data_IF_783143635520
#
_entry.id   IF_783143635520
#
_cell.length_a   1.000
_cell.length_b   1.000
_cell.length_c   1.000
_cell.angle_alpha   90.00
_cell.angle_beta   90.00
_cell.angle_gamma   90.00
#
_symmetry.space_group_name_H-M   'P 1'
#
loop_
_entity.id
_entity.type
_entity.pdbx_description
1 polymer ?
#
# COMPACT_ATOMS: atom_id res chain seq x y z
N UNK A 1 1.60 10.40 -1.20
CA UNK A 1 2.28 9.03 -0.35
C UNK A 1 0.97 9.09 0.38
N UNK A 2 0.24 9.88 1.45
CA UNK A 2 -1.11 9.10 1.85
C UNK A 2 -1.95 8.51 1.18
N UNK A 3 -2.13 7.50 0.77
CA UNK A 3 -3.46 7.38 -0.27
C UNK A 3 -5.05 6.93 0.84
N UNK A 4 -5.05 5.91 1.93
CA UNK A 4 -5.68 5.98 2.94
C UNK A 4 -5.70 5.90 4.70
N UNK A 5 -6.25 6.49 4.93
CA UNK A 5 -6.05 6.38 6.68
C UNK A 5 -7.18 6.05 7.52
N UNK A 6 -6.82 5.57 8.67
CA UNK A 6 -8.26 5.67 10.25
C UNK A 6 -7.72 6.22 10.97
N UNK A 7 -8.17 7.23 11.36
CA UNK A 7 -7.82 7.70 13.24
C UNK A 7 -9.00 7.67 14.06
N UNK A 8 -8.99 7.69 15.13
CA UNK A 8 -9.52 7.78 16.28
C UNK A 8 -9.41 9.12 16.94
N UNK A 9 -10.36 9.73 17.07
CA UNK A 9 -10.58 11.06 17.82
C UNK A 9 -11.78 11.32 18.54
N UNK A 10 -11.86 11.92 19.60
CA UNK A 10 -13.26 12.56 20.45
C UNK A 10 -13.59 13.96 20.36
N UNK A 11 -14.46 13.48 19.40
CA UNK A 11 -14.83 15.67 19.05
C UNK A 11 -16.40 15.71 19.21
N UNK A 12 -17.18 16.30 20.37
CA UNK A 12 -18.00 16.91 19.89
C UNK A 12 -19.21 17.49 19.29
N UNK A 13 -19.84 16.69 18.87
CA UNK A 13 -21.08 17.38 17.56
C UNK A 13 -21.71 18.50 17.56
N UNK A 14 -21.82 19.07 16.90
CA UNK A 14 -23.14 20.53 16.99
C UNK A 14 -24.54 19.76 16.94
N UNK A 15 -25.26 20.34 18.37
CA UNK A 15 -26.32 20.10 18.32
C UNK A 15 -27.12 19.80 17.09
N UNK A 16 -28.18 18.10 17.15
CA UNK A 16 -29.12 18.21 16.01
C UNK A 16 -28.37 17.59 15.21
N UNK A 17 -26.70 17.45 14.69
CA UNK A 17 -26.46 16.88 13.62
C UNK A 17 -26.72 15.55 13.69
N UNK A 18 -26.88 14.04 14.58
CA UNK A 18 -27.26 13.13 14.59
C UNK A 18 -28.82 12.73 14.27
N UNK A 19 -29.49 13.72 14.73
CA UNK A 19 -30.82 13.66 14.44
C UNK A 19 -31.16 13.99 12.77
N UNK A 20 -29.95 15.57 12.22
CA UNK A 20 -30.27 15.93 10.81
C UNK A 20 -29.12 14.92 9.86
N UNK A 21 -29.12 13.96 10.25
CA UNK A 21 -28.37 12.73 9.40
C UNK A 21 -29.34 11.81 9.35
N UNK A 22 -30.36 11.52 10.69
CA UNK A 22 -31.07 10.60 10.40
C UNK A 22 -32.17 11.09 9.45
N UNK A 23 -32.52 12.20 9.81
CA UNK A 23 -33.99 12.91 8.83
C UNK A 23 -32.92 12.74 7.21
N UNK A 24 -31.96 12.64 6.63
CA UNK A 24 -31.12 13.35 5.62
C UNK A 24 -31.28 14.69 5.38
N UNK A 25 -31.40 15.47 6.17
CA UNK A 25 -31.09 17.16 6.10
C UNK A 25 -29.74 17.77 6.31
N UNK A 26 -28.93 16.61 5.77
CA UNK A 26 -27.46 17.66 5.43
C UNK A 26 -27.26 16.81 4.09
N UNK A 27 -27.38 17.45 3.34
CA UNK A 27 -27.70 16.99 2.09
C UNK A 27 -25.56 16.52 1.53
N UNK A 28 -24.68 16.94 2.03
CA UNK A 28 -23.37 16.61 1.63
C UNK A 28 -23.45 15.15 2.42
N UNK A 29 -24.26 14.34 2.98
CA UNK A 29 -23.54 13.66 3.63
C UNK A 29 -24.43 12.12 3.66
N UNK A 30 -24.17 10.79 3.53
CA UNK A 30 -25.48 9.66 3.62
C UNK A 30 -25.03 9.00 4.73
N UNK A 31 -26.08 8.50 5.37
CA UNK A 31 -26.28 7.99 6.33
C UNK A 31 -26.48 6.31 5.99
N UNK A 32 -25.43 5.43 6.13
CA UNK A 32 -25.04 4.09 5.93
C UNK A 32 -25.59 3.48 6.98
N UNK A 33 -25.33 3.44 8.28
CA UNK A 33 -26.18 2.72 9.20
C UNK A 33 -26.15 3.14 10.26
N UNK A 34 -27.28 2.91 10.83
CA UNK A 34 -27.55 3.43 12.36
C UNK A 34 -27.86 2.05 13.05
N UNK A 35 -27.59 2.26 14.23
CA UNK A 35 -27.34 1.48 15.44
C UNK A 35 -27.26 1.54 16.84
N UNK A 36 -27.83 0.43 17.83
CA UNK A 36 -26.85 0.98 19.13
C UNK A 36 -26.08 -0.12 19.49
N UNK A 37 -24.88 0.85 20.11
CA UNK A 37 -23.91 0.16 20.38
C UNK A 37 -23.63 -0.05 22.24
N UNK A 38 -23.27 -1.08 22.56
CA UNK A 38 -22.55 -0.81 24.12
C UNK A 38 -21.60 -0.19 24.43
N UNK A 39 -21.70 0.78 25.26
CA UNK A 39 -20.09 1.35 25.22
C UNK A 39 -20.50 1.78 26.98
N UNK A 40 -19.43 0.94 27.39
CA UNK A 40 -19.46 0.24 28.91
C UNK A 40 -20.81 -0.34 29.65
N UNK A 41 -21.72 0.72 29.88
CA UNK A 41 -22.91 0.12 30.81
C UNK A 41 -24.21 1.09 29.59
N UNK A 42 -23.81 1.60 29.06
CA UNK A 42 -25.05 2.12 28.17
C UNK A 42 -24.88 1.67 26.94
N UNK A 43 -26.19 1.86 26.49
CA UNK A 43 -26.59 1.88 24.78
C UNK A 43 -26.49 2.83 24.10
N UNK A 44 -25.20 3.29 23.64
CA UNK A 44 -25.18 4.23 23.06
C UNK A 44 -26.08 4.45 21.06
N UNK A 45 -26.50 5.21 20.63
CA UNK A 45 -26.82 5.35 19.40
C UNK A 45 -25.71 5.85 18.40
N UNK A 46 -24.96 4.72 17.93
CA UNK A 46 -24.21 4.87 16.53
C UNK A 46 -24.09 4.38 15.34
N UNK A 47 -23.77 5.78 14.84
CA UNK A 47 -24.25 6.29 13.36
C UNK A 47 -22.59 6.36 12.24
N UNK A 48 -22.99 5.77 11.50
CA UNK A 48 -22.14 5.86 10.23
C UNK A 48 -22.37 6.43 9.04
N UNK A 49 -21.49 7.62 8.84
CA UNK A 49 -22.07 8.26 8.15
C UNK A 49 -20.81 8.81 6.90
N UNK A 50 -20.92 8.57 5.47
CA UNK A 50 -19.91 8.87 4.39
C UNK A 50 -20.57 10.38 4.20
N UNK A 51 -19.50 11.21 3.29
CA UNK A 51 -19.14 12.65 2.74
C UNK A 51 -19.47 11.77 1.57
N UNK A 52 -20.27 12.52 0.65
CA UNK A 52 -20.95 12.40 -0.95
C UNK A 52 -19.67 12.64 -1.31
N UNK A 53 -18.53 13.95 -1.38
CA UNK A 53 -18.06 13.77 -2.52
C UNK A 53 -16.51 13.15 -2.40
N UNK A 54 -16.30 13.30 -1.24
CA UNK A 54 -15.05 12.60 -0.53
C UNK A 54 -14.98 11.47 -0.29
N UNK A 55 -16.14 10.60 -0.19
CA UNK A 55 -15.99 9.19 0.31
C UNK A 55 -15.49 9.09 1.95
N UNK A 56 -15.26 10.40 2.50
CA UNK A 56 -14.84 9.94 4.18
C UNK A 56 -16.07 9.66 5.03
N UNK A 57 -15.31 8.53 5.58
CA UNK A 57 -16.54 7.90 6.07
C UNK A 57 -15.93 8.29 7.51
N UNK A 58 -17.09 8.42 9.01
CA UNK A 58 -17.51 8.92 10.00
C UNK A 58 -17.81 7.97 10.93
N UNK A 59 -17.83 7.45 12.15
CA UNK A 59 -18.27 6.94 13.48
C UNK A 59 -18.55 7.96 14.30
N UNK A 60 -19.81 8.17 14.27
CA UNK A 60 -20.61 8.92 15.36
C UNK A 60 -21.36 8.18 16.50
N UNK A 61 -21.01 8.49 18.35
CA UNK A 61 -21.76 7.77 19.08
C UNK A 61 -22.02 8.91 20.14
N UNK A 62 -23.40 8.93 20.19
CA UNK A 62 -23.77 9.77 21.04
C UNK A 62 -23.43 11.34 20.57
N UNK A 63 -23.05 12.04 21.55
CA UNK A 63 -22.69 13.59 20.87
C UNK A 63 -21.45 13.77 20.52
N UNK A 64 -20.47 12.68 20.18
CA UNK A 64 -19.14 12.40 19.87
C UNK A 64 -18.87 11.93 17.93
N UNK A 65 -18.45 12.84 17.50
CA UNK A 65 -17.54 12.08 16.41
C UNK A 65 -16.26 11.48 17.04
N UNK A 66 -16.57 9.69 16.75
CA UNK A 66 -14.87 9.09 17.41
C UNK A 66 -14.16 8.30 16.67
N UNK A 67 -14.47 8.31 15.45
CA UNK A 67 -13.67 8.02 14.44
C UNK A 67 -13.78 8.41 12.98
N UNK A 68 -12.54 8.86 12.21
CA UNK A 68 -12.45 8.66 10.47
C UNK A 68 -11.80 7.75 9.66
N UNK A 69 -12.50 7.49 8.53
CA UNK A 69 -11.50 6.98 7.40
C UNK A 69 -11.74 7.46 6.20
N UNK A 70 -11.03 7.84 5.55
CA UNK A 70 -11.08 8.43 3.93
C UNK A 70 -9.70 7.90 3.19
N UNK A 71 -10.15 8.08 1.98
CA UNK A 71 -9.16 8.10 0.83
C UNK A 71 -8.16 9.42 0.69
N UNK A 72 -6.97 9.95 1.20
CA UNK A 72 -6.16 10.84 1.49
C UNK A 72 -6.27 12.00 -0.37
N UNK A 73 -6.29 11.56 -1.42
CA UNK A 73 -6.05 11.68 -2.52
C UNK A 73 -7.49 12.28 -2.85
N UNK A 74 -8.96 11.74 -2.29
CA UNK A 74 -10.11 12.34 -2.62
C UNK A 74 -10.44 13.41 -1.87
N UNK A 75 -9.45 13.77 -0.65
CA UNK A 75 -9.97 15.25 0.23
C UNK A 75 -9.55 16.22 -1.05
N UNK A 76 -9.41 16.32 -2.28
CA UNK A 76 -9.39 17.31 -3.39
C UNK A 76 -10.06 16.55 -4.31
N UNK A 77 -11.62 17.29 -4.08
CA UNK A 77 -12.56 16.70 -5.39
C UNK A 77 -12.04 16.47 -6.79
N UNK A 78 -11.47 17.52 -7.23
CA UNK A 78 -11.31 17.52 -8.57
C UNK A 78 -10.38 16.93 -9.35
N UNK A 79 -8.97 16.31 -8.35
CA UNK A 79 -8.24 15.49 -8.61
C UNK A 79 -7.81 14.53 -7.72
N UNK A 80 -8.64 13.34 -7.76
CA UNK A 80 -8.79 11.75 -7.03
C UNK A 80 -7.50 10.94 -7.42
N UNK A 81 -7.77 11.24 -8.80
CA UNK A 81 -6.23 9.96 -9.55
C UNK A 81 -4.73 10.65 -9.29
N UNK A 82 -4.80 12.05 -8.83
CA UNK A 82 -3.41 12.68 -8.54
C UNK A 82 -2.79 12.08 -7.37
N UNK A 83 -1.87 11.36 -7.24
CA UNK A 83 -0.72 11.30 -6.13
C UNK A 83 -0.28 12.37 -5.51
N UNK A 84 -0.54 12.83 -4.73
CA UNK A 84 0.07 13.77 -3.78
C UNK A 84 1.87 13.93 -3.96
N UNK A 85 2.10 15.04 -3.98
CA UNK A 85 3.51 15.05 -4.93
C UNK A 85 4.26 16.20 -3.88
N UNK A 86 3.58 17.25 -3.18
CA UNK A 86 4.42 18.68 -2.76
C UNK A 86 3.47 18.49 -0.87
N UNK A 87 4.40 19.69 0.05
CA UNK A 87 3.82 19.92 1.30
C UNK A 87 2.45 20.77 0.86
N UNK A 88 2.61 21.44 0.33
CA UNK A 88 1.45 22.12 -0.23
C UNK A 88 0.29 21.64 -0.59
N UNK A 89 0.14 20.44 -1.27
CA UNK A 89 -0.85 19.39 -1.68
C UNK A 89 -1.14 18.55 -0.57
N UNK A 90 -0.26 18.43 0.69
CA UNK A 90 -0.98 17.72 1.89
C UNK A 90 -1.52 18.42 2.54
N UNK A 91 -1.64 19.80 2.83
CA UNK A 91 -1.52 20.76 3.26
C UNK A 91 -3.19 21.21 2.98
N UNK A 92 -3.20 21.82 1.84
CA UNK A 92 -4.30 21.29 1.35
C UNK A 92 -5.28 20.56 1.69
N UNK A 93 -5.16 19.51 1.70
CA UNK A 93 -6.17 17.98 2.16
C UNK A 93 -6.39 18.10 2.90
N UNK A 94 -5.55 18.21 4.15
CA UNK A 94 -5.91 18.16 5.33
C UNK A 94 -6.86 19.67 5.23
N UNK A 95 -6.37 20.47 5.22
CA UNK A 95 -7.77 21.40 5.17
C UNK A 95 -8.77 21.70 4.89
N UNK A 96 -8.85 21.06 3.63
CA UNK A 96 -10.23 20.16 3.24
C UNK A 96 -10.77 18.93 4.12
N UNK A 97 -10.33 17.86 4.89
CA UNK A 97 -10.84 17.18 5.55
C UNK A 97 -11.22 17.90 6.67
N UNK A 98 -10.33 19.31 7.54
CA UNK A 98 -10.71 20.20 8.74
C UNK A 98 -12.22 20.67 8.37
N UNK A 99 -12.70 21.27 6.78
CA UNK A 99 -13.39 21.62 6.84
C UNK A 99 -14.89 21.01 6.51
N UNK A 100 -14.39 19.94 5.83
CA UNK A 100 -15.53 18.64 5.87
C UNK A 100 -15.79 18.35 7.42
N UNK A 101 -14.97 18.23 8.22
CA UNK A 101 -15.10 17.84 9.56
C UNK A 101 -15.69 18.91 10.52
N UNK A 102 -15.86 20.22 10.65
CA UNK A 102 -16.31 21.52 10.83
C UNK A 102 -17.77 21.42 10.74
N UNK A 103 -18.30 21.00 9.33
CA UNK A 103 -19.77 20.58 9.38
C UNK A 103 -20.78 19.84 10.40
N UNK A 104 -19.91 18.81 11.33
CA UNK A 104 -20.12 17.80 12.40
C UNK A 104 -19.70 18.31 13.55
N UNK A 105 -18.97 19.56 13.74
CA UNK A 105 -18.79 20.02 15.05
C UNK A 105 -17.75 21.12 14.98
N UNK A 106 -17.68 21.87 15.93
CA UNK A 106 -16.64 22.65 16.08
C UNK A 106 -15.37 22.61 16.58
N UNK A 107 -14.02 23.13 16.36
CA UNK A 107 -12.63 23.38 16.52
C UNK A 107 -12.03 22.25 16.44
N UNK A 108 -12.65 21.31 15.41
CA UNK A 108 -11.83 20.00 14.92
C UNK A 108 -10.30 19.88 14.67
N UNK A 109 -9.62 21.03 14.28
CA UNK A 109 -8.33 21.51 14.39
C UNK A 109 -7.31 21.74 15.56
N UNK A 110 -8.27 21.90 16.60
CA UNK A 110 -7.86 21.16 17.63
C UNK A 110 -7.60 19.62 18.65
N UNK A 111 -8.28 19.22 17.66
CA UNK A 111 -8.36 17.83 18.58
C UNK A 111 -7.46 16.99 18.02
N UNK A 112 -7.15 16.22 19.52
CA UNK A 112 -5.82 15.53 18.89
C UNK A 112 -6.38 14.16 18.10
N UNK A 113 -6.18 13.45 16.92
CA UNK A 113 -6.24 12.04 15.85
C UNK A 113 -5.04 11.22 16.64
N UNK A 114 -5.45 10.19 16.74
CA UNK A 114 -5.19 8.84 17.07
C UNK A 114 -5.30 7.63 15.80
N UNK A 115 -3.78 7.95 14.54
CA UNK A 115 -4.26 7.35 13.47
C UNK A 115 -3.63 5.80 14.03
N UNK A 116 -4.97 5.14 13.50
CA UNK A 116 -4.74 3.22 13.79
C UNK A 116 -4.57 2.78 12.27
N UNK A 117 -4.68 3.28 11.28
CA UNK A 117 -4.16 2.82 9.71
C UNK A 117 -3.64 4.00 9.36
N UNK A 118 -2.37 3.73 8.29
CA UNK A 118 -2.06 4.65 7.56
C UNK A 118 -1.80 3.78 5.95
N UNK A 119 -2.11 4.10 4.83
CA UNK A 119 -1.47 3.16 4.02
C UNK A 119 -0.73 4.66 2.99
N UNK A 120 0.45 4.38 2.93
CA UNK A 120 1.57 5.27 2.33
C UNK A 120 1.71 4.77 1.02
N UNK A 121 1.58 5.27 -0.26
CA UNK A 121 1.54 4.26 -1.32
C UNK A 121 2.35 5.34 -1.93
N UNK A 122 2.95 4.70 -3.47
CA UNK A 122 3.72 5.48 -4.21
C UNK A 122 3.42 4.40 -6.07
N UNK A 123 3.07 5.18 -6.78
CA UNK A 123 3.06 4.80 -8.45
C UNK A 123 4.07 5.06 -9.15
N UNK A 124 5.18 3.88 -9.10
CA UNK A 124 6.50 4.24 -9.60
C UNK A 124 6.82 4.05 -10.66
N UNK A 125 7.02 5.00 -11.63
CA UNK A 125 7.37 4.56 -12.96
C UNK A 125 8.83 3.28 -13.07
N UNK A 126 8.29 2.24 -12.85
CA UNK A 126 8.61 1.18 -12.81
C UNK A 126 8.49 0.11 -13.35
N UNK A 127 9.05 -0.76 -14.53
CA UNK A 127 7.91 -2.13 -14.98
C UNK A 127 7.78 -2.82 -13.94
N UNK A 128 6.20 -3.59 -13.66
CA UNK A 128 6.30 -4.31 -12.91
C UNK A 128 6.31 -6.29 -12.91
N UNK A 129 6.63 -5.95 -14.60
CA UNK A 129 7.27 -7.50 -14.67
C UNK A 129 9.09 -7.28 -14.33
N UNK A 130 9.62 -6.70 -13.91
CA UNK A 130 10.84 -6.63 -14.27
C UNK A 130 10.74 -7.39 -12.05
N UNK A 131 9.89 -6.02 -11.33
CA UNK A 131 10.04 -5.61 -9.76
C UNK A 131 9.65 -7.45 -9.28
N UNK A 132 8.15 -7.39 -9.96
CA UNK A 132 7.66 -8.57 -8.77
C UNK A 132 8.26 -9.59 -8.62
N UNK A 133 8.72 -10.07 -10.23
CA UNK A 133 9.54 -11.57 -9.91
C UNK A 133 10.79 -11.78 -8.40
N UNK A 134 11.00 -10.22 -8.54
CA UNK A 134 12.08 -10.55 -7.40
C UNK A 134 11.52 -10.64 -6.18
N UNK A 135 10.35 -9.83 -5.61
CA UNK A 135 9.56 -10.03 -4.16
C UNK A 135 9.51 -11.12 -4.44
N UNK A 136 8.66 -12.03 -5.13
CA UNK A 136 7.73 -13.40 -4.78
C UNK A 136 8.41 -13.96 -3.98
N UNK A 137 9.79 -14.21 -3.65
CA UNK A 137 10.59 -15.17 -2.82
C UNK A 137 11.08 -14.08 -1.73
N UNK A 138 11.24 -12.94 -2.03
CA UNK A 138 11.96 -12.06 -0.53
C UNK A 138 10.94 -12.07 0.45
N UNK A 139 11.89 -11.88 1.41
CA UNK A 139 11.47 -11.88 3.03
C UNK A 139 11.68 -9.97 3.34
N UNK A 140 10.60 -9.71 4.02
CA UNK A 140 10.91 -8.55 5.01
C UNK A 140 11.06 -8.83 5.99
N UNK A 141 11.94 -8.20 6.99
CA UNK A 141 12.51 -8.39 8.25
C UNK A 141 11.29 -8.19 9.31
N UNK A 142 10.45 -7.53 9.25
CA UNK A 142 9.10 -6.94 9.91
C UNK A 142 8.05 -7.88 9.84
N UNK A 143 8.15 -9.04 8.73
CA UNK A 143 6.61 -9.38 8.60
C UNK A 143 6.87 -11.32 8.50
N UNK A 144 6.73 -12.28 9.53
CA UNK A 144 7.06 -13.34 9.17
C UNK A 144 6.07 -14.25 8.57
N UNK A 145 4.94 -13.55 8.22
CA UNK A 145 4.37 -14.84 7.07
C UNK A 145 4.90 -14.89 6.11
N UNK A 146 4.50 -15.38 5.58
CA UNK A 146 5.28 -16.30 3.69
C UNK A 146 4.33 -15.21 2.76
N UNK A 147 5.39 -14.70 1.65
CA UNK A 147 4.73 -13.19 0.47
C UNK A 147 3.64 -14.64 0.02
N UNK A 148 2.44 -13.62 -0.54
CA UNK A 148 1.39 -14.12 -0.75
C UNK A 148 1.77 -13.63 -2.57
N UNK A 149 1.54 -14.25 -3.95
CA UNK A 149 2.20 -14.28 -5.25
C UNK A 149 0.41 -14.11 -5.47
N UNK A 150 -0.42 -13.55 -6.37
CA UNK A 150 -1.29 -13.27 -7.30
C UNK A 150 -0.95 -13.28 -8.50
N UNK A 151 -1.75 -14.12 -9.51
CA UNK A 151 -1.73 -14.54 -10.85
C UNK A 151 -3.17 -14.19 -11.82
N UNK A 152 -3.25 -12.87 -12.71
CA UNK A 152 -3.87 -12.81 -13.50
C UNK A 152 -3.79 -13.34 -14.75
N UNK A 153 -4.64 -14.90 -14.93
CA UNK A 153 -5.14 -15.26 -16.37
C UNK A 153 -5.59 -13.62 -17.00
N UNK A 154 -5.49 -13.19 -18.67
CA UNK A 154 -5.91 -12.17 -19.39
C UNK A 154 -7.24 -12.60 -18.99
N UNK A 155 -8.42 -11.63 -18.93
CA UNK A 155 -9.52 -12.01 -19.08
C UNK A 155 -10.24 -12.60 -20.34
N UNK A 156 -11.01 -13.47 -19.91
CA UNK A 156 -11.79 -14.72 -21.37
C UNK A 156 -11.05 -15.30 -21.73
N UNK A 157 -9.83 -15.73 -21.12
CA UNK A 157 -9.33 -17.09 -21.45
C UNK A 157 -9.81 -17.77 -19.78
N UNK A 158 -10.72 -18.74 -19.94
CA UNK A 158 -11.25 -19.77 -19.06
C UNK A 158 -10.06 -20.87 -19.50
N UNK A 159 -9.05 -20.98 -18.59
CA UNK A 159 -8.40 -22.10 -18.64
C UNK A 159 -8.64 -23.48 -17.74
N UNK A 160 -9.56 -24.28 -18.36
CA UNK A 160 -9.67 -25.73 -17.55
C UNK A 160 -8.14 -26.25 -17.33
N UNK A 161 -7.53 -26.63 -16.58
CA UNK A 161 -6.10 -26.95 -16.06
C UNK A 161 -5.47 -26.09 -15.05
N UNK A 162 -4.24 -27.15 -14.52
CA UNK A 162 -3.40 -26.04 -13.69
C UNK A 162 -2.73 -25.46 -14.00
N UNK A 163 -2.92 -23.87 -13.45
CA UNK A 163 -2.00 -22.59 -14.21
C UNK A 163 -0.45 -22.89 -14.57
N UNK A 164 -0.11 -22.63 -15.40
CA UNK A 164 1.25 -22.66 -15.80
C UNK A 164 2.01 -21.67 -15.08
N UNK A 165 2.86 -22.18 -14.36
CA UNK A 165 3.71 -20.89 -14.31
C UNK A 165 4.08 -20.07 -14.66
N UNK A 166 3.68 -18.91 -14.93
CA UNK A 166 4.80 -17.80 -15.83
C UNK A 166 4.76 -16.73 -15.29
N UNK A 167 5.94 -16.21 -15.25
CA UNK A 167 5.98 -14.38 -14.53
C UNK A 167 5.85 -13.83 -15.21
N UNK A 168 5.51 -13.70 -17.00
CA UNK A 168 4.64 -12.68 -17.09
C UNK A 168 2.86 -12.71 -16.45
N UNK A 169 2.33 -13.60 -15.93
CA UNK A 169 0.63 -13.26 -15.02
C UNK A 169 1.12 -12.56 -13.92
N UNK A 170 2.45 -12.78 -13.17
CA UNK A 170 2.17 -12.20 -12.01
C UNK A 170 2.08 -10.56 -11.89
N UNK A 171 0.96 -10.55 -11.31
CA UNK A 171 0.28 -8.69 -11.47
C UNK A 171 0.29 -8.38 -9.92
N UNK A 172 0.37 -9.17 -8.42
CA UNK A 172 0.65 -8.57 -7.54
C UNK A 172 1.00 -9.55 -6.42
N UNK A 173 2.12 -9.16 -6.09
CA UNK A 173 2.64 -9.55 -4.32
C UNK A 173 2.78 -8.69 -3.25
N UNK A 174 2.04 -9.83 -2.01
CA UNK A 174 2.00 -9.50 -0.91
C UNK A 174 2.61 -9.72 0.32
N UNK A 175 2.91 -9.00 1.19
CA UNK A 175 4.12 -9.25 2.20
C UNK A 175 2.48 -8.83 3.56
N UNK A 176 2.10 -9.75 4.02
CA UNK A 176 0.90 -10.16 4.89
C UNK A 176 1.80 -10.02 6.27
N UNK A 177 1.50 -8.66 7.18
CA UNK A 177 1.38 -8.77 8.58
C UNK A 177 0.68 -8.24 9.47
N UNK A 178 0.77 -8.52 10.88
CA UNK A 178 -0.07 -8.12 11.67
C UNK A 178 -0.54 -7.11 11.75
N UNK A 179 0.68 -6.10 11.58
CA UNK A 179 0.43 -4.83 11.74
C UNK A 179 1.19 -3.92 11.20
N UNK A 180 1.75 -4.27 9.59
CA UNK A 180 1.93 -3.63 8.68
C UNK A 180 1.90 -4.82 7.28
N UNK A 181 1.22 -4.17 6.21
CA UNK A 181 0.64 -5.00 4.58
C UNK A 181 1.88 -4.33 3.74
N UNK A 182 2.22 -4.93 2.94
CA UNK A 182 3.09 -4.17 2.00
C UNK A 182 2.64 -5.01 0.58
N UNK A 183 2.17 -4.07 -0.18
CA UNK A 183 1.45 -5.00 -1.49
C UNK A 183 2.30 -4.13 -2.62
N UNK A 184 2.71 -4.80 -3.82
CA UNK A 184 3.59 -4.30 -4.74
C UNK A 184 2.22 -5.35 -5.96
N UNK A 185 1.95 -4.32 -7.21
CA UNK A 185 1.20 -4.57 -8.15
C UNK A 185 1.44 -3.96 -9.04
N UNK A 186 0.89 -4.24 -10.06
CA UNK A 186 0.74 -3.31 -12.07
C UNK A 186 -0.10 -2.84 -11.51
N UNK A 187 0.06 -1.40 -11.35
CA UNK A 187 -1.37 -0.31 -11.72
C UNK A 187 -1.88 -0.45 -13.09
N UNK A 188 -1.35 -0.40 -13.95
CA UNK A 188 -1.83 -0.39 -15.22
C UNK A 188 -2.66 -1.41 -15.73
N UNK A 189 -2.60 -2.66 -15.03
CA UNK A 189 -3.38 -4.13 -15.11
C UNK A 189 -4.98 -3.81 -13.70
N UNK A 190 -4.51 -3.01 -12.78
CA UNK A 190 -5.32 -2.86 -11.65
C UNK A 190 -6.62 -1.69 -13.08
N UNK A 191 -6.02 -0.80 -12.98
CA UNK A 191 -6.91 0.11 -14.06
C UNK A 191 -7.97 -0.58 -15.18
N UNK A 192 -7.06 -1.46 -15.55
CA UNK A 192 -7.10 -2.05 -17.43
C UNK A 192 -7.99 -3.46 -17.16
N UNK A 193 -8.17 -3.98 -15.41
CA UNK A 193 -8.79 -5.09 -15.56
C UNK A 193 -9.86 -5.98 -16.65
N UNK A 194 -10.90 -4.53 -17.15
CA UNK A 194 -12.03 -4.62 -17.92
C UNK A 194 -11.47 -5.03 -19.16
N UNK A 195 -10.38 -4.56 -19.77
CA UNK A 195 -10.00 -4.41 -20.88
C UNK A 195 -9.28 -5.68 -21.53
N UNK A 196 -9.17 -6.33 -22.75
CA UNK A 196 -8.93 -7.61 -23.69
C UNK A 196 -7.17 -7.46 -23.18
N UNK A 197 -6.93 -6.33 -23.71
CA UNK A 197 -5.55 -6.11 -23.88
C UNK A 197 -4.89 -5.32 -23.09
N UNK A 198 -3.60 -5.56 -22.18
CA UNK A 198 -2.20 -4.99 -21.53
C UNK A 198 -1.35 -4.71 -22.22
N UNK A 199 -0.72 -3.47 -22.04
CA UNK A 199 0.52 -3.26 -22.57
C UNK A 199 1.45 -4.16 -22.52
N UNK A 200 2.41 -4.16 -23.56
CA UNK A 200 3.26 -5.52 -23.27
C UNK A 200 4.88 -5.29 -22.66
N UNK A 201 4.93 -3.45 -22.09
CA UNK A 201 5.85 -3.65 -21.30
C UNK A 201 5.38 -2.04 -20.16
N UNK A 202 3.80 -2.51 -19.31
CA UNK A 202 3.31 -1.66 -18.32
C UNK A 202 4.21 -0.61 -17.67
N UNK A 203 4.62 0.65 -17.37
CA UNK A 203 4.72 1.49 -16.08
C UNK A 203 4.29 1.89 -15.45
N UNK A 204 4.40 1.70 -14.21
CA UNK A 204 3.62 1.64 -13.26
C UNK A 204 3.27 1.07 -12.05
N UNK A 205 4.30 0.55 -11.44
CA UNK A 205 3.94 -0.37 -10.48
C UNK A 205 3.74 0.78 -9.34
N UNK A 206 2.64 -0.02 -8.85
CA UNK A 206 2.03 0.49 -7.63
C UNK A 206 2.67 -0.09 -6.43
N UNK A 207 3.17 0.57 -5.35
CA UNK A 207 3.71 -0.07 -4.15
C UNK A 207 3.12 0.50 -2.60
N UNK A 208 2.14 -0.05 -1.66
CA UNK A 208 1.66 0.17 -1.00
C UNK A 208 2.19 0.18 0.18
N UNK A 209 2.12 0.64 1.40
CA UNK A 209 2.76 0.20 2.74
C UNK A 209 1.76 0.89 3.71
N UNK A 210 0.65 -0.17 4.10
CA UNK A 210 -0.37 -0.32 4.71
C UNK A 210 0.49 -0.34 6.34
N UNK A 211 0.24 -0.13 7.32
CA UNK A 211 0.72 0.66 8.93
C UNK A 211 -0.73 0.23 9.80
N UNK A 212 -0.40 -0.61 10.93
CA UNK A 212 -2.22 -0.60 11.88
C UNK A 212 -1.41 -0.74 12.55
N UNK A 213 -2.28 -0.22 14.08
CA UNK A 213 -2.31 0.00 15.54
C UNK A 213 -1.20 0.97 15.87
N UNK A 214 -2.24 2.00 16.51
CA UNK A 214 -1.69 3.32 16.67
C UNK A 214 0.00 3.24 17.39
N UNK A 215 0.35 2.47 18.25
CA UNK A 215 1.65 2.00 18.64
C UNK A 215 2.27 1.44 17.87
N UNK A 216 2.17 0.80 17.16
CA UNK A 216 2.94 0.35 16.24
C UNK A 216 3.68 1.38 15.12
N UNK A 217 2.79 2.37 14.69
CA UNK A 217 2.73 3.75 13.83
C UNK A 217 3.26 4.00 14.52
N UNK A 218 3.04 4.39 15.81
CA UNK A 218 3.97 5.40 16.29
C UNK A 218 5.61 5.33 16.71
N UNK A 219 5.76 3.73 16.85
CA UNK A 219 7.36 3.23 16.86
C UNK A 219 8.11 3.56 15.73
N UNK A 220 7.30 3.09 14.37
CA UNK A 220 7.62 3.51 12.59
C UNK A 220 8.22 4.46 12.64
N UNK A 221 7.19 6.00 13.37
CA UNK A 221 7.11 7.28 12.70
C UNK A 221 8.50 7.99 14.30
N UNK A 222 9.29 6.94 14.90
CA UNK A 222 10.44 7.03 16.02
C UNK A 222 9.17 7.83 17.48
N UNK A 223 8.63 7.96 17.44
CA UNK A 223 8.07 8.33 18.42
C UNK A 223 8.16 7.95 19.49
N UNK A 224 8.48 8.47 20.82
CA UNK A 224 8.58 8.00 22.19
C UNK A 224 7.64 7.44 22.68
N UNK A 225 8.17 6.52 23.89
CA UNK A 225 6.35 5.35 23.97
C UNK A 225 5.81 6.06 24.57
N UNK A 226 4.39 5.65 24.26
CA UNK A 226 2.89 6.48 25.15
C UNK A 226 2.96 7.81 24.27
N UNK A 227 3.54 8.22 23.15
CA UNK A 227 3.14 8.89 22.11
C UNK A 227 2.19 8.76 20.75
N UNK A 228 1.60 8.94 20.36
CA UNK A 228 0.79 8.92 19.06
C UNK A 228 1.73 9.47 17.65
N UNK A 229 1.16 9.25 16.69
CA UNK A 229 1.59 10.22 15.54
C UNK A 229 0.92 10.96 15.47
N UNK A 230 1.06 12.72 15.01
CA UNK A 230 0.35 13.51 15.14
C UNK A 230 0.07 14.29 14.05
N UNK A 231 -0.95 15.19 13.17
CA UNK A 231 -0.51 15.61 11.46
C UNK A 231 0.85 16.14 11.45
N UNK A 232 1.02 16.90 12.33
CA UNK A 232 3.01 17.43 11.78
C UNK A 232 3.90 16.05 11.85
N UNK A 233 3.45 15.06 11.87
CA UNK A 233 4.34 14.05 12.37
C UNK A 233 3.89 13.37 10.45
N UNK A 234 2.67 13.65 9.91
CA UNK A 234 2.46 13.41 8.60
C UNK A 234 2.70 14.26 7.33
N UNK A 235 3.62 14.75 7.29
CA UNK A 235 4.52 15.92 6.44
C UNK A 235 4.71 14.82 5.59
N UNK A 236 5.51 15.24 4.39
CA UNK A 236 5.71 14.21 3.09
C UNK A 236 6.78 13.92 3.14
N UNK A 237 7.68 14.26 3.63
CA UNK A 237 9.09 14.17 3.69
C UNK A 237 9.68 12.86 5.07
N UNK A 238 8.62 13.01 5.95
CA UNK A 238 8.75 12.15 7.24
C UNK A 238 7.89 10.81 7.00
N UNK A 239 6.77 10.77 5.87
CA UNK A 239 6.28 9.87 5.13
C UNK A 239 6.87 9.21 4.05
N UNK A 240 7.78 9.96 3.28
CA UNK A 240 8.16 9.62 2.45
C UNK A 240 9.92 8.80 3.25
N UNK A 241 10.28 9.32 4.00
CA UNK A 241 11.22 8.67 5.10
C UNK A 241 11.07 7.73 5.27
N UNK A 242 9.82 6.93 6.09
CA UNK A 242 9.35 6.06 6.62
C UNK A 242 9.14 4.70 5.25
N UNK A 243 8.34 5.21 4.44
CA UNK A 243 8.41 4.56 2.96
C UNK A 243 9.78 3.74 2.67
N UNK A 244 10.27 4.73 2.38
CA UNK A 244 11.95 4.67 2.49
C UNK A 244 12.32 3.63 3.25
N UNK A 245 12.78 3.74 4.55
CA UNK A 245 13.10 3.00 5.36
C UNK A 245 12.70 1.83 5.46
N UNK A 246 11.44 1.49 5.16
CA UNK A 246 10.40 0.34 5.56
C UNK A 246 10.92 -0.54 3.85
N UNK A 247 10.69 -0.18 2.90
CA UNK A 247 11.37 -0.57 1.41
C UNK A 247 12.17 -1.19 1.76
N UNK A 248 13.39 -0.66 1.66
CA UNK A 248 14.81 -0.44 2.12
C UNK A 248 15.18 -1.99 2.85
N UNK A 249 14.41 -2.03 3.25
CA UNK A 249 14.63 -3.47 4.19
C UNK A 249 14.49 -4.34 3.71
N UNK A 250 13.89 -4.57 2.09
CA UNK A 250 14.10 -5.63 1.73
C UNK A 250 15.78 -5.84 1.23
N UNK A 251 16.19 -4.52 0.45
CA UNK A 251 17.82 -4.84 0.05
C UNK A 251 18.37 -5.60 0.98
N UNK A 252 19.39 -6.82 0.58
CA UNK A 252 20.49 -7.46 0.63
C UNK A 252 21.86 -6.40 0.26
N UNK A 253 22.46 -6.28 1.65
CA UNK A 253 23.52 -5.65 1.27
C UNK A 253 24.68 -6.45 0.41
N UNK A 254 25.15 -5.09 -0.32
CA UNK A 254 26.60 -5.92 -1.31
C UNK A 254 27.33 -6.45 -0.96
N UNK A 255 27.99 -7.71 -1.48
CA UNK A 255 29.08 -8.64 -0.95
C UNK A 255 28.87 -10.12 -0.35
N UNK A 256 27.36 -10.07 -0.05
CA UNK A 256 27.58 -11.42 0.71
C UNK A 256 27.04 -12.62 -0.46
N UNK A 257 27.25 -12.51 -1.82
CA UNK A 257 27.57 -13.56 -2.31
C UNK A 257 28.57 -13.73 -3.82
N UNK A 258 29.61 -14.21 -3.04
CA UNK A 258 30.43 -14.77 -4.23
C UNK A 258 29.65 -15.77 -5.11
N UNK A 259 30.09 -15.64 -6.48
CA UNK A 259 29.72 -16.83 -7.38
C UNK A 259 29.97 -17.49 -7.40
N UNK A 260 29.13 -18.96 -6.57
CA UNK A 260 29.26 -20.23 -6.55
C UNK A 260 28.69 -20.69 -7.61
N UNK A 261 28.51 -21.57 -8.08
CA UNK A 261 27.71 -21.96 -8.90
C UNK A 261 26.74 -23.19 -8.17
N UNK A 262 26.08 -22.61 -6.86
CA UNK A 262 25.52 -23.76 -5.93
C UNK A 262 24.19 -24.09 -6.68
N UNK A 263 23.32 -24.33 -6.17
CA UNK A 263 22.03 -25.12 -6.64
C UNK A 263 21.12 -23.98 -6.30
N UNK A 264 20.91 -22.91 -5.19
CA UNK A 264 20.23 -21.85 -4.95
C UNK A 264 20.59 -20.83 -6.53
N UNK A 265 21.93 -21.04 -6.86
CA UNK A 265 22.20 -19.90 -8.12
C UNK A 265 21.78 -20.55 -9.49
N UNK A 266 21.70 -22.08 -9.47
CA UNK A 266 20.97 -22.83 -10.69
C UNK A 266 19.55 -22.77 -10.27
N UNK A 267 19.09 -22.48 -9.44
CA UNK A 267 17.36 -22.68 -9.61
C UNK A 267 17.04 -20.96 -9.72
N UNK A 268 18.02 -20.01 -9.39
CA UNK A 268 17.52 -18.55 -9.10
C UNK A 268 17.79 -18.71 -10.86
N UNK A 269 18.31 -19.23 -11.69
CA UNK A 269 18.26 -18.84 -12.82
C UNK A 269 17.22 -19.29 -13.69
N UNK A 270 16.69 -20.26 -12.83
CA UNK A 270 15.59 -21.06 -13.56
C UNK A 270 14.25 -20.79 -13.30
N UNK A 271 14.58 -20.04 -12.25
CA UNK A 271 13.15 -18.88 -11.77
C UNK A 271 13.14 -18.30 -12.37
N UNK A 272 14.35 -16.94 -12.92
CA UNK A 272 13.85 -16.15 -13.83
C UNK A 272 13.73 -16.17 -15.31
N UNK A 273 14.08 -17.80 -15.83
CA UNK A 273 14.58 -17.79 -16.80
C UNK A 273 13.39 -19.39 -17.34
N UNK A 274 12.17 -18.95 -17.22
CA UNK A 274 10.69 -21.18 -16.81
C UNK A 274 11.21 -21.19 -18.26
N UNK A 275 11.28 -20.43 -19.28
CA UNK A 275 11.64 -20.97 -21.10
C UNK A 275 12.60 -21.85 -21.00
N UNK A 276 13.29 -22.09 -20.03
CA UNK A 276 14.92 -23.11 -19.90
C UNK A 276 14.45 -24.22 -19.36
N UNK A 277 13.12 -24.51 -18.67
CA UNK A 277 12.58 -25.62 -18.00
C UNK A 277 11.22 -26.11 -18.72
N UNK A 278 11.53 -26.31 -19.78
CA UNK A 278 10.65 -26.89 -21.02
C UNK A 278 10.01 -28.38 -20.25
N UNK A 279 10.94 -29.05 -19.56
CA UNK A 279 10.29 -30.39 -19.65
C UNK A 279 9.99 -31.28 -18.56
N UNK A 280 9.15 -30.13 -17.67
CA UNK A 280 8.69 -30.76 -15.89
C UNK A 280 7.30 -30.04 -16.11
N UNK A 281 6.66 -29.04 -17.18
CA UNK A 281 5.29 -28.68 -17.12
C UNK A 281 5.40 -27.31 -16.24
N UNK A 282 3.95 -27.62 -16.00
CA UNK A 282 3.51 -26.06 -15.31
C UNK A 282 4.73 -25.60 -14.09
N UNK A 283 5.00 -26.59 -13.13
CA UNK A 283 6.13 -26.57 -12.02
C UNK A 283 6.84 -25.79 -11.80
N UNK A 284 6.90 -24.78 -11.12
CA UNK A 284 8.65 -24.08 -10.79
C UNK A 284 9.29 -24.79 -10.25
N UNK A 285 10.45 -24.57 -10.76
CA UNK A 285 11.88 -25.17 -10.08
C UNK A 285 12.16 -25.25 -9.37
N UNK A 286 11.37 -24.30 -8.01
CA UNK A 286 11.74 -24.77 -6.33
C UNK A 286 10.56 -25.59 -6.25
N UNK A 287 9.54 -25.76 -6.46
CA UNK A 287 8.50 -26.75 -5.99
C UNK A 287 8.92 -28.53 -6.95
N UNK A 288 9.72 -28.36 -8.16
CA UNK A 288 10.03 -29.19 -9.03
C UNK A 288 10.82 -29.99 -7.85
N UNK A 289 12.01 -28.73 -7.44
CA UNK A 289 12.92 -29.67 -6.31
C UNK A 289 12.29 -30.18 -5.00
N UNK A 290 11.78 -29.37 -4.53
CA UNK A 290 10.44 -30.26 -3.19
C UNK A 290 10.40 -31.66 -3.49
N UNK A 291 9.55 -31.47 -5.03
CA UNK A 291 8.55 -32.79 -5.23
C UNK A 291 10.02 -33.89 -5.35
N UNK A 292 10.98 -33.79 -5.87
CA UNK A 292 11.86 -34.66 -6.13
C UNK A 292 12.63 -34.50 -5.33
N UNK A 293 13.12 -34.18 -4.14
CA UNK A 293 14.07 -34.68 -3.24
C UNK A 293 13.68 -34.52 -1.97
N UNK A 294 12.15 -34.75 -1.58
CA UNK A 294 11.83 -35.05 -0.67
C UNK A 294 11.54 -34.10 0.37
N UNK A 295 12.04 -32.76 0.23
CA UNK A 295 12.64 -31.57 1.23
C UNK A 295 11.43 -31.13 2.23
N UNK A 296 11.74 -30.96 3.60
CA UNK A 296 10.89 -30.73 4.21
C UNK A 296 10.36 -28.98 4.13
N UNK A 297 9.47 -28.48 4.92
CA UNK A 297 8.81 -27.12 4.97
C UNK A 297 10.36 -26.21 5.43
N UNK A 298 10.70 -26.46 6.52
CA UNK A 298 11.79 -25.57 7.04
C UNK A 298 12.99 -25.65 5.94
N UNK A 299 13.66 -26.87 5.21
CA UNK A 299 14.89 -26.38 4.02
C UNK A 299 14.18 -25.59 2.88
N UNK A 300 13.12 -25.84 2.53
CA UNK A 300 12.64 -25.32 1.14
C UNK A 300 12.34 -23.62 1.78
N UNK A 301 11.83 -23.05 2.90
CA UNK A 301 12.30 -21.75 3.23
C UNK A 301 13.23 -21.05 3.02
N UNK A 302 14.39 -22.01 3.71
CA UNK A 302 15.81 -21.55 3.45
C UNK A 302 16.12 -21.12 2.10
N UNK A 303 15.67 -22.43 0.76
CA UNK A 303 16.17 -22.54 -0.59
C UNK A 303 15.91 -21.04 -0.98
N UNK A 304 14.36 -20.70 -0.70
CA UNK A 304 13.27 -19.61 -1.16
C UNK A 304 14.09 -17.79 -0.87
N UNK A 305 14.94 -17.97 0.47
CA UNK A 305 15.21 -16.84 0.81
C UNK A 305 16.70 -17.23 -0.17
N UNK A 306 17.19 -17.99 -0.40
CA UNK A 306 18.61 -18.35 -1.07
C UNK A 306 18.10 -17.63 -2.70
N UNK A 307 17.86 -18.60 -3.10
CA UNK A 307 16.86 -18.01 -4.59
C UNK A 307 16.99 -16.51 -4.51
N UNK A 308 15.79 -16.09 -3.75
CA UNK A 308 15.26 -14.53 -3.52
C UNK A 308 17.13 -13.48 -3.77
N UNK A 309 17.99 -14.25 -2.38
CA UNK A 309 18.94 -13.61 -2.44
C UNK A 309 19.95 -13.25 -4.12
N UNK A 310 20.05 -14.29 -4.76
CA UNK A 310 20.66 -14.83 -5.65
C UNK A 310 19.95 -13.72 -6.59
N UNK A 311 18.89 -13.76 -7.10
CA UNK A 311 18.02 -13.20 -7.99
C UNK A 311 17.75 -11.41 -7.98
N UNK A 312 18.22 -10.43 -6.86
CA UNK A 312 18.35 -9.31 -6.20
C UNK A 312 19.84 -9.88 -6.40
N UNK A 313 21.04 -10.11 -6.75
CA UNK A 313 22.05 -9.94 -7.02
C UNK A 313 22.15 -10.02 -8.74
N UNK A 314 21.65 -11.02 -9.28
CA UNK A 314 21.61 -10.96 -10.39
C UNK A 314 20.64 -10.05 -11.33
N UNK A 315 20.43 -8.87 -10.47
CA UNK A 315 19.46 -7.62 -11.36
C UNK A 315 20.21 -6.70 -10.49
N UNK A 316 19.99 -5.77 -11.60
CA UNK A 316 20.70 -4.14 -10.88
C UNK A 316 19.56 -3.31 -10.19
N UNK A 317 17.98 -3.78 -9.84
CA UNK A 317 17.51 -3.17 -8.95
C UNK A 317 17.85 -3.25 -7.47
N UNK A 318 17.61 -2.12 -7.47
CA UNK A 318 17.68 -1.45 -5.93
C UNK A 318 16.63 -0.40 -5.37
N UNK A 319 16.13 -0.91 -4.34
CA UNK A 319 15.38 0.40 -3.78
C UNK A 319 15.89 1.80 -3.23
N UNK A 320 16.73 1.70 -2.86
CA UNK A 320 17.56 3.02 -3.10
C UNK A 320 18.25 3.64 -4.32
N UNK A 321 18.02 3.28 -5.06
CA UNK A 321 18.42 3.84 -6.69
C UNK A 321 16.98 3.98 -7.23
N UNK A 322 15.93 3.67 -6.73
CA UNK A 322 14.21 4.45 -7.43
C UNK A 322 14.00 4.62 -6.22
N UNK A 323 14.38 4.82 -5.15
CA UNK A 323 13.48 5.85 -3.71
C UNK A 323 14.88 6.49 -3.04
N UNK A 324 15.43 7.76 -3.81
CA UNK A 324 16.54 8.32 -3.53
C UNK A 324 16.10 8.63 -2.08
N UNK A 325 17.38 9.26 -1.46
CA UNK A 325 17.44 10.15 -0.45
C UNK A 325 16.64 11.34 0.02
N UNK A 326 17.45 12.07 -1.05
CA UNK A 326 17.22 13.62 -1.14
C UNK A 326 16.46 14.04 -2.28
N UNK A 327 14.96 13.14 -3.02
CA UNK A 327 13.70 14.05 -3.60
C UNK A 327 13.39 12.71 -3.58
N UNK A 328 12.11 12.82 -4.14
CA UNK A 328 10.80 12.16 -4.44
C UNK A 328 10.96 11.37 -5.50
N UNK A 329 10.83 9.79 -5.80
CA UNK A 329 11.22 9.06 -7.12
C UNK A 329 10.33 9.51 -8.08
N UNK A 330 10.65 9.05 -9.13
CA UNK A 330 9.86 9.18 -10.40
C UNK A 330 8.76 8.44 -10.43
N UNK A 331 7.69 9.36 -10.23
CA UNK A 331 6.07 9.06 -10.53
C UNK A 331 5.25 9.34 -10.95
N UNK A 332 4.77 8.03 -11.41
CA UNK A 332 3.47 8.39 -12.67
C UNK A 332 1.94 7.99 -11.92
N UNK A 333 1.08 9.03 -12.52
CA UNK A 333 -0.29 8.61 -12.64
C UNK A 333 -0.90 7.66 -13.54
N UNK A 334 -1.98 7.05 -13.42
CA UNK A 334 -1.97 5.87 -14.25
C UNK A 334 -3.86 6.06 -14.53
N UNK A 335 -4.03 6.84 -15.57
CA UNK A 335 -5.48 7.21 -16.02
C UNK A 335 -5.91 6.09 -16.84
N UNK A 336 -7.75 5.88 -16.71
CA UNK A 336 -8.04 5.60 -17.61
C UNK A 336 -7.69 4.85 -18.57
N UNK A 337 -7.94 3.43 -19.12
CA UNK A 337 -7.13 2.72 -20.28
C UNK A 337 -5.79 2.76 -20.11
N UNK A 338 -5.47 2.71 -18.98
CA UNK A 338 -4.22 2.59 -18.03
C UNK A 338 -2.62 3.02 -19.51
N UNK A 339 -3.07 4.88 -19.39
CA UNK A 339 -2.40 5.93 -20.07
C UNK A 339 -1.55 6.48 -18.92
N UNK A 340 -0.48 6.53 -18.87
CA UNK A 340 0.41 7.18 -17.74
C UNK A 340 -0.29 8.72 -18.03
N UNK A 341 -0.86 9.66 -17.24
CA UNK A 341 -1.16 11.15 -17.15
C UNK A 341 0.40 11.75 -17.32
N UNK A 342 -0.22 13.25 -18.10
CA UNK A 342 1.03 13.84 -18.03
C UNK A 342 1.23 14.31 -16.34
N UNK A 343 2.95 14.27 -16.56
CA UNK A 343 2.99 14.66 -15.30
C UNK A 343 3.63 15.71 -15.10
N UNK A 344 2.66 16.88 -14.60
CA UNK A 344 3.28 18.58 -14.04
C UNK A 344 4.99 18.17 -13.80
N UNK A 345 5.73 18.25 -14.82
CA UNK A 345 7.20 18.72 -14.28
C UNK A 345 7.78 19.47 -13.09
N UNK A 346 7.60 19.31 -11.99
CA UNK A 346 8.09 19.24 -10.66
C UNK A 346 8.98 18.56 -10.31
N UNK A 347 10.21 18.74 -10.30
CA UNK A 347 11.59 18.31 -9.58
C UNK A 347 11.40 18.91 -8.26
N UNK A 348 10.63 17.94 -7.13
CA UNK A 348 10.73 18.32 -5.92
C UNK A 348 12.10 17.91 -4.82
N UNK A 349 12.96 18.93 -4.78
CA UNK A 349 14.10 18.98 -3.95
C UNK A 349 13.21 19.24 -2.36
N UNK A 350 13.13 18.12 -1.70
CA UNK A 350 12.15 17.94 -0.54
C UNK A 350 13.06 18.62 0.87
N UNK A 351 13.92 18.40 0.75
CA UNK A 351 15.23 18.85 1.72
C UNK A 351 15.80 20.25 1.46
N UNK A 352 15.77 20.75 0.88
CA UNK A 352 16.12 21.71 1.53
C UNK A 352 15.39 22.63 2.54
N UNK A 353 16.15 23.12 3.56
CA UNK A 353 15.74 22.78 4.95
C UNK A 353 15.11 22.49 5.89
N UNK A 354 15.55 20.86 6.26
CA UNK A 354 15.72 20.15 7.65
C UNK A 354 16.80 20.94 8.73
#
# INVERSE_FOLDING_TARGET
MIDTFAADLEARLHPGVLEALNQCQMPEWNLISDGRKLVGKRLEVRVVAVHKQTGLRVVLSGPFLRRIEGSFPRLVPLCPEHQCRSESDMSLRWDNLFTILETLGPNMRLRHFTFTRIDLALTLDQNPRRVLPLHRNARHRRIRRETECYYNDRPGLARKGKVPYRMDTLNTVVFNGSYMRISLYDKVFQVCRHLTEVPDFPTGLRVEVQLKQAKRIAAIFAKRSGKSVSLADLSLAKCYSVYRDVLGQFEIPQGSRPAKFDLSSCLAILERHPECWEDLGSMRPLDAYRFLNGVGDEQLRRMRRDVSAVEFWLDDFRWSNVLPADRLPAMVDIGEGGVPLATLSNSIEIFRNS
#
